data_IF_483050741377
#
_entry.id   IF_483050741377
#
_cell.length_a   1.000
_cell.length_b   1.000
_cell.length_c   1.000
_cell.angle_alpha   90.00
_cell.angle_beta   90.00
_cell.angle_gamma   90.00
#
_symmetry.space_group_name_H-M   'P 1'
#
loop_
_entity.id
_entity.type
_entity.pdbx_description
1 polymer ?
#
# COMPACT_ATOMS: atom_id res chain seq x y z
N UNK A 1 -11.12 0.43 14.14
CA UNK A 1 -11.11 0.35 12.38
C UNK A 1 -10.54 0.98 12.36
N UNK A 2 -9.28 1.33 11.28
CA UNK A 2 -8.35 2.58 11.02
C UNK A 2 -8.77 1.95 9.69
N UNK A 3 -10.03 3.31 8.59
CA UNK A 3 -10.32 3.70 7.53
C UNK A 3 -8.64 4.47 7.21
N UNK A 4 -7.92 4.24 6.75
CA UNK A 4 -6.38 5.38 6.73
C UNK A 4 -7.05 6.41 5.66
N UNK A 5 -6.80 7.66 6.31
CA UNK A 5 -7.27 8.87 5.29
C UNK A 5 -8.02 9.70 6.36
N UNK A 6 -7.36 10.70 7.82
CA UNK A 6 -7.56 12.05 7.77
C UNK A 6 -6.11 12.46 7.54
N UNK A 7 -6.40 12.90 6.77
CA UNK A 7 -5.40 14.25 6.29
C UNK A 7 -4.89 15.21 7.93
N UNK A 8 -4.21 14.75 8.31
CA UNK A 8 -4.52 15.61 9.81
C UNK A 8 -3.91 17.02 9.67
N UNK A 9 -5.16 18.24 10.04
CA UNK A 9 -5.14 19.61 10.42
C UNK A 9 -3.71 19.65 11.27
N UNK A 10 -2.11 19.88 10.33
CA UNK A 10 -0.94 19.88 11.54
C UNK A 10 -0.62 18.76 11.43
N UNK A 11 0.50 18.57 10.54
CA UNK A 11 1.90 17.72 9.78
C UNK A 11 3.19 17.65 10.33
N UNK A 12 3.42 16.96 11.25
CA UNK A 12 4.76 16.62 11.49
C UNK A 12 5.59 15.91 10.52
N UNK A 13 6.31 16.44 9.54
CA UNK A 13 7.71 14.60 9.16
C UNK A 13 8.47 14.56 10.35
N UNK A 14 7.98 13.19 10.70
CA UNK A 14 8.96 12.56 11.51
C UNK A 14 9.93 12.05 11.35
N UNK A 15 10.30 11.37 9.98
CA UNK A 15 11.36 11.06 9.31
C UNK A 15 10.98 10.14 8.37
N UNK A 16 11.25 9.09 7.67
CA UNK A 16 11.50 8.12 6.61
C UNK A 16 10.91 6.62 6.92
N UNK A 17 10.69 5.85 6.27
CA UNK A 17 10.20 4.62 6.11
C UNK A 17 10.97 3.86 4.71
N UNK A 18 11.51 3.33 4.04
CA UNK A 18 12.13 2.02 3.32
C UNK A 18 10.76 1.35 2.76
N UNK A 19 9.91 1.95 1.26
CA UNK A 19 9.31 0.43 0.92
C UNK A 19 9.24 0.48 -0.30
N UNK A 20 8.79 -0.10 -0.88
CA UNK A 20 8.60 -0.15 -2.46
C UNK A 20 7.18 0.03 -3.40
N UNK A 21 7.26 0.61 -4.69
CA UNK A 21 6.64 0.98 -5.40
C UNK A 21 6.35 0.22 -6.33
N UNK A 22 5.26 -0.24 -6.98
CA UNK A 22 4.81 -1.00 -8.35
C UNK A 22 4.40 -0.04 -9.11
N UNK A 23 5.57 0.45 -10.42
CA UNK A 23 4.82 1.37 -11.14
C UNK A 23 4.61 1.07 -12.33
N UNK A 24 3.30 1.93 -13.48
CA UNK A 24 2.92 0.76 -14.69
C UNK A 24 4.03 0.81 -15.41
N UNK A 25 4.70 1.45 -16.10
CA UNK A 25 6.02 1.89 -16.68
C UNK A 25 7.22 1.24 -16.35
N UNK A 26 7.20 0.20 -15.22
CA UNK A 26 8.37 -0.47 -15.04
C UNK A 26 8.00 -2.21 -15.06
N UNK A 27 9.17 -2.75 -15.11
CA UNK A 27 8.79 -4.03 -14.75
C UNK A 27 9.21 -5.08 -13.35
N UNK A 28 9.31 -3.89 -12.61
CA UNK A 28 10.13 -4.45 -11.24
C UNK A 28 9.56 -3.48 -10.17
N UNK A 29 9.49 -4.00 -8.83
CA UNK A 29 9.36 -3.02 -7.74
C UNK A 29 10.39 -1.99 -7.65
N UNK A 30 10.43 -0.76 -7.57
CA UNK A 30 11.39 0.53 -7.00
C UNK A 30 11.87 0.30 -5.44
N UNK A 31 12.67 0.28 -4.55
CA UNK A 31 12.64 0.78 -3.35
C UNK A 31 12.44 2.01 -3.23
N UNK A 32 11.93 2.80 -2.09
CA UNK A 32 11.17 4.35 -2.09
C UNK A 32 11.73 4.36 -0.89
N UNK A 33 12.02 5.24 0.02
CA UNK A 33 11.78 5.89 1.19
C UNK A 33 10.71 7.17 1.45
N UNK A 34 9.34 6.88 1.86
CA UNK A 34 8.46 7.19 2.20
C UNK A 34 8.37 8.29 3.14
N UNK A 35 7.72 9.12 3.10
CA UNK A 35 7.83 9.91 4.70
C UNK A 35 6.91 9.95 5.29
N UNK A 36 7.20 9.60 6.56
CA UNK A 36 6.25 9.30 7.74
C UNK A 36 5.85 10.78 8.75
N UNK A 37 4.57 10.83 8.71
CA UNK A 37 3.95 11.64 9.03
C UNK A 37 3.25 11.61 10.16
N UNK A 38 3.14 12.17 11.68
CA UNK A 38 2.73 12.19 13.13
C UNK A 38 2.07 13.32 12.59
N UNK A 39 0.61 12.68 13.18
CA UNK A 39 -0.30 13.69 13.70
C UNK A 39 -0.18 14.88 15.00
N UNK A 40 -0.13 15.95 15.17
CA UNK A 40 0.01 16.70 16.40
C UNK A 40 -0.57 15.66 17.34
N UNK A 41 -1.47 15.22 17.39
CA UNK A 41 -2.20 14.49 18.33
C UNK A 41 -2.53 13.03 17.57
N UNK A 42 -1.46 12.41 18.47
CA UNK A 42 -1.60 11.02 17.91
C UNK A 42 -2.44 9.99 18.65
N UNK A 43 -3.82 9.14 17.99
CA UNK A 43 -4.86 8.64 18.39
C UNK A 43 -5.08 7.46 18.09
N UNK A 44 -6.02 6.55 18.06
CA UNK A 44 -6.19 4.97 17.32
C UNK A 44 -6.98 5.92 16.24
N UNK A 45 -8.02 6.84 16.56
CA UNK A 45 -8.27 7.41 15.26
C UNK A 45 -6.97 8.72 14.19
N UNK A 46 -6.38 8.51 14.81
CA UNK A 46 -6.10 9.43 14.17
C UNK A 46 -4.03 8.97 13.98
N UNK A 47 -3.63 7.81 13.71
CA UNK A 47 -2.21 6.99 13.71
C UNK A 47 -1.16 7.92 12.47
N UNK A 48 -0.14 7.43 13.30
CA UNK A 48 0.91 7.76 12.22
C UNK A 48 0.30 7.06 10.64
N UNK A 49 1.13 7.77 9.73
CA UNK A 49 0.47 7.70 8.33
C UNK A 49 1.62 7.86 7.66
N UNK A 50 1.36 7.38 6.32
CA UNK A 50 2.48 7.48 5.25
C UNK A 50 2.43 8.00 4.28
N UNK A 51 2.85 9.00 3.65
CA UNK A 51 2.78 9.85 2.14
C UNK A 51 3.28 9.29 1.32
N UNK A 52 1.94 9.03 0.07
CA UNK A 52 2.71 8.04 -0.47
C UNK A 52 2.39 8.48 -1.99
N UNK A 53 1.70 9.59 -1.68
CA UNK A 53 0.59 10.45 -2.66
C UNK A 53 1.59 10.97 -3.99
N UNK A 54 2.55 11.76 -3.22
CA UNK A 54 3.92 12.22 -3.47
C UNK A 54 4.95 11.59 -4.50
N UNK A 55 4.88 10.30 -3.79
CA UNK A 55 5.37 9.26 -5.01
C UNK A 55 5.19 8.49 -6.03
N UNK A 56 3.68 8.48 -6.34
CA UNK A 56 2.65 7.88 -7.46
C UNK A 56 3.55 8.89 -8.44
N UNK A 57 3.81 8.36 -9.83
CA UNK A 57 3.48 8.74 -10.84
C UNK A 57 2.49 9.90 -11.34
N UNK A 58 1.47 9.54 -11.19
CA UNK A 58 0.70 10.48 -11.76
C UNK A 58 -0.20 10.97 -10.54
N UNK A 59 -0.48 12.55 -10.28
CA UNK A 59 -1.32 13.09 -9.29
C UNK A 59 -2.76 12.22 -9.19
N UNK A 60 -3.01 11.85 -7.60
CA UNK A 60 -4.13 11.20 -7.19
C UNK A 60 -4.70 11.93 -6.34
N UNK A 61 -5.94 12.30 -6.03
CA UNK A 61 -6.64 12.55 -4.80
C UNK A 61 -6.76 11.67 -3.30
N UNK A 62 -6.37 11.55 -2.87
CA UNK A 62 -6.19 10.93 -1.74
C UNK A 62 -7.68 10.29 -1.57
N UNK A 63 -9.14 10.56 -1.85
CA UNK A 63 -10.26 9.50 -1.82
C UNK A 63 -10.61 8.43 -3.22
N UNK A 64 -9.36 8.60 -4.28
CA UNK A 64 -9.34 7.13 -4.97
C UNK A 64 -8.38 6.61 -4.81
N UNK A 65 -7.84 6.63 -3.63
CA UNK A 65 -6.54 5.44 -3.03
C UNK A 65 -7.56 4.59 -1.75
N UNK A 66 -6.82 3.44 -2.37
CA UNK A 66 -7.11 2.37 -1.32
C UNK A 66 -6.02 2.15 -0.35
N UNK A 67 -6.52 1.74 1.16
CA UNK A 67 -5.28 1.21 1.53
C UNK A 67 -6.24 0.10 2.48
N UNK A 68 -4.92 -1.21 2.08
CA UNK A 68 -5.15 -2.51 2.61
C UNK A 68 -3.35 -2.98 4.05
N UNK A 69 -4.69 -3.32 4.88
CA UNK A 69 -3.05 -3.88 5.09
C UNK A 69 -3.41 -5.80 5.27
N UNK A 70 -2.18 -6.46 4.73
CA UNK A 70 -2.17 -7.70 4.77
C UNK A 70 -0.92 -8.12 5.29
N UNK A 71 -1.45 -9.45 6.00
CA UNK A 71 -0.38 -10.20 6.64
C UNK A 71 0.01 -11.55 5.48
N UNK A 72 1.41 -12.04 5.92
CA UNK A 72 1.99 -12.81 5.47
C UNK A 72 2.97 -13.38 6.23
N UNK A 73 3.13 -14.57 6.14
CA UNK A 73 4.10 -15.51 7.26
C UNK A 73 4.49 -14.65 8.50
N UNK A 74 3.72 -14.01 9.21
CA UNK A 74 3.77 -13.47 10.65
C UNK A 74 4.30 -11.92 9.99
N UNK A 75 4.04 -11.41 8.72
CA UNK A 75 4.52 -10.08 8.35
C UNK A 75 3.36 -9.17 7.95
N UNK A 76 3.68 -8.55 7.81
CA UNK A 76 1.97 -6.93 8.17
C UNK A 76 2.68 -6.42 7.08
N UNK A 77 1.76 -6.03 5.99
CA UNK A 77 2.24 -5.04 4.96
C UNK A 77 1.48 -4.07 4.83
N UNK A 78 1.74 -2.69 4.77
CA UNK A 78 0.59 -1.37 4.40
C UNK A 78 0.84 -1.39 3.17
N UNK A 79 -0.88 -1.48 2.34
CA UNK A 79 -0.54 -1.81 0.73
C UNK A 79 -1.39 -0.28 0.27
N UNK A 80 -0.70 0.87 -0.14
CA UNK A 80 -1.81 1.69 -0.59
C UNK A 80 -1.80 1.77 -1.64
N UNK A 81 -2.84 1.77 -3.02
CA UNK A 81 -2.59 1.92 -3.54
C UNK A 81 -4.25 2.23 -4.54
N UNK A 82 -4.27 2.84 -6.22
CA UNK A 82 -5.11 3.11 -6.54
C UNK A 82 -5.44 2.35 -8.22
N UNK A 83 -6.64 2.74 -8.48
CA UNK A 83 -7.33 2.23 -9.67
C UNK A 83 -7.13 2.83 -10.56
N UNK A 84 -7.41 2.69 -11.93
CA UNK A 84 -7.61 3.47 -13.22
C UNK A 84 -8.17 2.66 -14.21
N UNK A 85 -9.66 2.59 -14.46
CA UNK A 85 -9.99 2.02 -15.62
C UNK A 85 -9.31 2.06 -16.89
N UNK A 86 -9.18 3.12 -17.12
CA UNK A 86 -8.34 3.76 -18.79
C UNK A 86 -6.90 3.73 -18.23
N UNK A 87 -6.45 3.01 -17.43
CA UNK A 87 -5.08 3.23 -17.24
C UNK A 87 -3.95 2.12 -17.79
N UNK A 88 -2.92 2.03 -18.36
CA UNK A 88 -2.14 1.08 -19.00
C UNK A 88 -2.09 0.27 -17.86
N UNK A 89 -1.63 -1.20 -18.10
CA UNK A 89 -0.99 -2.43 -17.10
C UNK A 89 0.07 -1.96 -16.79
N UNK A 90 -0.12 -2.07 -15.04
CA UNK A 90 1.57 -2.22 -14.39
C UNK A 90 2.22 -3.60 -14.26
N UNK A 91 3.14 -3.49 -15.25
CA UNK A 91 4.18 -4.54 -15.66
C UNK A 91 4.62 -5.05 -14.51
N UNK A 92 4.92 -4.31 -13.79
CA UNK A 92 5.74 -4.56 -12.22
C UNK A 92 5.34 -5.35 -11.37
N UNK A 93 3.58 -5.25 -11.39
CA UNK A 93 2.43 -5.89 -10.72
C UNK A 93 2.58 -7.03 -11.73
N UNK A 94 2.17 -7.35 -12.91
CA UNK A 94 2.37 -8.77 -13.61
C UNK A 94 3.38 -9.29 -13.35
N UNK A 95 4.92 -8.55 -13.26
CA UNK A 95 6.10 -9.55 -12.81
C UNK A 95 5.75 -10.30 -11.82
N UNK A 96 4.72 -9.87 -11.08
CA UNK A 96 4.77 -10.91 -9.34
C UNK A 96 4.01 -12.09 -9.59
N UNK A 97 3.07 -12.72 -10.67
CA UNK A 97 2.17 -13.15 -11.10
C UNK A 97 1.23 -13.32 -12.44
N UNK A 98 1.73 -14.32 -13.20
CA UNK A 98 0.86 -14.10 -14.10
C UNK A 98 -0.64 -14.40 -14.21
N UNK A 99 -0.91 -13.53 -14.87
CA UNK A 99 -2.32 -13.21 -15.22
C UNK A 99 -3.23 -12.11 -13.86
N UNK A 100 -2.15 -11.34 -12.76
CA UNK A 100 -2.80 -10.15 -12.26
C UNK A 100 -2.47 -8.89 -13.14
N UNK A 101 -4.01 -8.45 -13.64
CA UNK A 101 -4.20 -7.50 -14.19
C UNK A 101 -4.30 -6.31 -13.31
N UNK A 102 -3.52 -5.45 -12.67
CA UNK A 102 -3.51 -4.29 -12.25
C UNK A 102 -3.64 -3.15 -13.06
N UNK A 103 -4.13 -1.48 -12.93
CA UNK A 103 -3.77 -0.64 -13.99
C UNK A 103 -3.83 0.47 -12.64
N UNK A 104 -3.00 0.99 -12.99
CA UNK A 104 -2.39 2.04 -11.90
C UNK A 104 -1.32 1.76 -10.52
N UNK A 105 -1.09 2.06 -10.03
CA UNK A 105 0.39 1.95 -9.04
C UNK A 105 -0.17 1.20 -7.65
N UNK A 106 1.28 0.75 -6.81
CA UNK A 106 1.40 0.44 -5.98
C UNK A 106 2.08 0.75 -5.12
N UNK A 107 1.92 0.85 -3.76
CA UNK A 107 2.93 1.03 -2.83
C UNK A 107 2.60 0.03 -1.95
N UNK A 108 3.76 0.02 -1.04
CA UNK A 108 4.24 -1.46 -0.16
C UNK A 108 4.86 -0.70 0.98
N UNK A 109 4.59 -0.77 2.14
CA UNK A 109 5.44 -0.47 3.39
C UNK A 109 5.27 -1.58 4.27
N UNK A 110 6.51 -1.76 4.74
CA UNK A 110 6.17 -2.93 6.09
C UNK A 110 5.77 -2.65 7.26
N UNK A 111 4.97 -2.72 7.92
CA UNK A 111 4.40 -2.27 9.31
C UNK A 111 4.75 -3.69 10.87
N UNK A 112 4.97 -2.95 11.54
CA UNK A 112 5.37 -3.73 13.41
C UNK A 112 4.53 -3.77 14.13
N UNK A 113 4.44 -4.77 14.90
CA UNK A 113 3.34 -5.05 16.09
C UNK A 113 4.14 -3.93 17.12
N UNK A 114 4.93 -3.38 17.24
CA UNK A 114 5.25 -2.53 18.34
C UNK A 114 6.24 -1.09 17.39
N UNK A 115 6.05 -0.90 16.20
CA UNK A 115 6.57 0.20 15.72
C UNK A 115 5.40 0.67 14.61
N UNK A 116 4.63 1.73 14.33
CA UNK A 116 3.63 1.92 13.22
C UNK A 116 4.85 1.24 11.92
N UNK A 117 5.70 1.54 11.50
CA UNK A 117 6.42 1.40 10.29
C UNK A 117 7.99 1.12 10.24
N UNK A 118 8.25 -0.25 10.26
CA UNK A 118 9.87 -0.35 9.82
C UNK A 118 10.83 0.52 9.28
N UNK A 119 11.80 0.77 9.46
CA UNK A 119 12.70 1.79 8.85
C UNK A 119 13.36 1.07 7.24
N UNK A 120 13.31 -0.07 7.68
CA UNK A 120 13.62 -1.15 6.65
C UNK A 120 12.85 -2.22 6.59
N UNK A 121 12.20 -3.05 5.07
CA UNK A 121 11.62 -4.19 5.73
C UNK A 121 12.62 -5.07 5.59
N UNK A 122 12.18 -6.19 6.57
CA UNK A 122 12.54 -7.07 6.87
C UNK A 122 13.11 -8.26 5.84
N UNK A 123 11.42 -8.38 5.72
CA UNK A 123 11.54 -9.75 4.71
C UNK A 123 11.19 -9.15 3.32
N UNK A 124 11.65 -9.06 2.28
CA UNK A 124 11.51 -8.26 0.96
C UNK A 124 10.71 -9.35 0.11
N UNK A 125 11.00 -10.89 0.14
CA UNK A 125 10.44 -11.82 -0.47
C UNK A 125 9.20 -12.01 -0.47
N UNK A 126 8.67 -11.67 0.92
CA UNK A 126 7.29 -11.66 1.30
C UNK A 126 6.08 -10.90 0.77
N UNK A 127 6.83 -9.85 0.08
CA UNK A 127 6.33 -8.16 -0.84
C UNK A 127 5.82 -8.79 -1.60
N UNK A 128 5.97 -10.21 -2.37
CA UNK A 128 5.43 -10.47 -3.73
C UNK A 128 4.40 -11.03 -3.57
N UNK A 129 4.49 -11.47 -2.52
CA UNK A 129 3.56 -12.19 -1.89
C UNK A 129 1.77 -11.96 -1.42
N UNK A 130 2.29 -10.11 -0.90
CA UNK A 130 1.14 -9.86 -0.14
C UNK A 130 0.98 -8.93 -1.64
N UNK A 131 1.28 -8.63 -2.26
CA UNK A 131 0.91 -7.36 -3.61
C UNK A 131 0.11 -9.35 -4.56
N UNK A 132 0.62 -9.98 -4.81
CA UNK A 132 -0.34 -10.80 -5.53
C UNK A 132 -1.67 -11.44 -4.84
N UNK A 133 -1.29 -11.51 -3.31
CA UNK A 133 -3.16 -11.69 -2.72
C UNK A 133 -3.81 -10.28 -2.81
N UNK A 134 -3.74 -9.24 -2.17
CA UNK A 134 -4.14 -7.98 -2.84
C UNK A 134 -4.79 -7.77 -3.90
N UNK A 135 -4.06 -7.64 -5.07
CA UNK A 135 -4.09 -7.42 -6.51
C UNK A 135 -5.41 -8.75 -6.63
N UNK A 136 -5.70 -10.07 -6.46
CA UNK A 136 -6.67 -10.88 -6.01
C UNK A 136 -7.68 -10.81 -5.48
N UNK A 137 -7.38 -10.29 -4.28
CA UNK A 137 -8.58 -10.05 -3.65
C UNK A 137 -9.55 -8.75 -4.48
N UNK A 138 -8.57 -7.70 -4.22
CA UNK A 138 -9.36 -6.52 -5.32
C UNK A 138 -10.10 -6.31 -6.76
N UNK A 139 -9.43 -7.40 -7.31
CA UNK A 139 -10.00 -7.75 -8.43
C UNK A 139 -11.44 -8.47 -8.55
N UNK A 140 -11.22 -9.45 -7.52
CA UNK A 140 -12.20 -10.41 -7.22
C UNK A 140 -13.34 -9.47 -6.12
N UNK A 141 -13.31 -8.98 -5.34
CA UNK A 141 -14.67 -7.55 -4.99
C UNK A 141 -14.60 -6.75 -6.05
N UNK A 142 -14.17 -6.13 -6.96
CA UNK A 142 -14.34 -5.44 -7.74
C UNK A 142 -15.27 -6.10 -8.94
N UNK A 143 -14.80 -7.16 -9.34
CA UNK A 143 -15.96 -8.10 -10.20
C UNK A 143 -17.43 -8.12 -9.62
N UNK A 144 -17.32 -8.24 -8.49
CA UNK A 144 -18.29 -9.16 -7.80
C UNK A 144 -19.08 -7.52 -7.37
N UNK A 145 -18.84 -6.22 -8.09
CA UNK A 145 -19.29 -5.25 -7.21
C UNK A 145 -19.28 -4.80 -5.62
N UNK A 146 -18.46 -5.82 -4.68
CA UNK A 146 -18.36 -5.78 -3.06
C UNK A 146 -17.33 -4.69 -3.09
N UNK A 147 -17.58 -4.27 -1.68
CA UNK A 147 -16.48 -3.41 -1.28
C UNK A 147 -15.10 -4.31 -0.88
N UNK A 148 -14.07 -3.28 -1.51
CA UNK A 148 -12.72 -4.51 -1.82
C UNK A 148 -12.19 -3.96 -0.23
N UNK A 149 -11.62 -5.19 0.54
CA UNK A 149 -10.96 -5.34 2.24
C UNK A 149 -10.35 -4.64 2.07
N UNK A 150 -9.89 -3.90 3.50
CA UNK A 150 -9.15 -3.19 4.34
C UNK A 150 -8.26 -3.91 4.97
N UNK A 151 -8.46 -5.05 5.03
CA UNK A 151 -7.67 -6.00 5.33
C UNK A 151 -7.95 -8.08 5.09
N UNK A 152 -6.30 -8.19 4.82
CA UNK A 152 -6.65 -9.44 4.56
C UNK A 152 -5.31 -10.38 5.12
N UNK A 153 -5.64 -11.18 5.69
CA UNK A 153 -4.89 -12.68 6.55
C UNK A 153 -4.22 -13.47 5.71
N UNK A 154 -3.73 -13.82 5.49
CA UNK A 154 -2.89 -15.21 4.45
C UNK A 154 -2.53 -16.46 6.06
N UNK A 155 -2.40 -16.22 7.16
CA UNK A 155 -2.08 -17.55 7.83
C UNK A 155 -3.32 -18.18 8.07
N UNK A 156 -3.53 -19.38 7.54
CA UNK A 156 -4.41 -20.28 7.62
C UNK A 156 -3.88 -21.13 8.64
#
# INVERSE_FOLDING_TARGET
MPVLRVHPTGEIEDGTTEGYIFRSQRHRRLPIHFKTIVPLAETFENPRYIRVEDEFSQPIAGNEIHDCKVIVDKNVFLITAYWKEDGQRNMAVESVGKGLRWKGEIAVVQVGKFTPFYKRPKNPSSVNKAIARFVTEFTFCTALSKPCPTYIDMDD
#
